data_IF_037693738640
#
_entry.id   IF_037693738640
#
_cell.length_a   1.000
_cell.length_b   1.000
_cell.length_c   1.000
_cell.angle_alpha   90.00
_cell.angle_beta   90.00
_cell.angle_gamma   90.00
#
_symmetry.space_group_name_H-M   'P 1'
#
loop_
_entity.id
_entity.type
_entity.pdbx_description
1 polymer ?
#
# COMPACT_ATOMS: atom_id res chain seq x y z
N UNK A 1 0.05 -49.30 29.60
CA UNK A 1 -0.55 -47.81 29.43
C UNK A 1 1.01 -47.42 28.73
N UNK A 2 2.38 -47.52 28.83
CA UNK A 2 3.37 -47.16 28.64
C UNK A 2 3.74 -46.75 26.88
N UNK A 3 3.30 -47.75 26.18
CA UNK A 3 3.47 -48.25 24.88
C UNK A 3 2.94 -47.61 23.88
N UNK A 4 1.77 -46.58 24.53
CA UNK A 4 1.04 -46.04 23.56
C UNK A 4 1.15 -44.55 23.74
N UNK A 5 1.92 -44.35 24.37
CA UNK A 5 2.99 -43.18 24.79
C UNK A 5 3.95 -42.42 24.07
N UNK A 6 4.65 -43.59 24.45
CA UNK A 6 6.09 -43.98 23.97
C UNK A 6 5.75 -43.78 21.88
N UNK A 7 4.85 -44.70 21.50
CA UNK A 7 4.81 -44.32 19.93
C UNK A 7 3.72 -43.22 19.45
N UNK A 8 3.08 -42.21 20.27
CA UNK A 8 2.88 -41.03 20.27
C UNK A 8 4.08 -40.28 20.50
N UNK A 9 4.77 -40.34 20.90
CA UNK A 9 6.19 -39.49 20.71
C UNK A 9 7.21 -39.29 19.63
N UNK A 10 6.77 -40.97 19.51
CA UNK A 10 8.11 -41.16 18.26
C UNK A 10 7.55 -41.10 16.87
N UNK A 11 6.28 -40.33 16.98
CA UNK A 11 5.41 -39.88 15.35
C UNK A 11 5.48 -38.49 15.55
N UNK A 12 5.38 -37.74 16.43
CA UNK A 12 5.75 -36.45 16.88
C UNK A 12 7.41 -35.94 16.32
N UNK A 13 8.25 -36.54 16.71
CA UNK A 13 9.40 -36.51 16.16
C UNK A 13 9.77 -37.00 15.46
N UNK A 14 8.88 -37.23 14.34
CA UNK A 14 9.40 -38.07 12.90
C UNK A 14 8.94 -36.79 12.16
N UNK A 15 7.59 -36.24 12.51
CA UNK A 15 6.95 -34.88 11.52
C UNK A 15 7.61 -33.50 11.49
N UNK A 16 8.87 -33.52 12.86
CA UNK A 16 9.42 -32.20 13.25
C UNK A 16 10.62 -32.01 11.79
N UNK A 17 11.36 -33.25 11.32
CA UNK A 17 12.11 -33.14 10.72
C UNK A 17 12.09 -32.66 9.15
N UNK A 18 11.01 -32.42 8.77
CA UNK A 18 10.50 -32.49 7.22
C UNK A 18 11.14 -30.89 7.07
N UNK A 19 11.17 -30.10 8.07
CA UNK A 19 11.80 -28.52 7.17
C UNK A 19 12.72 -28.12 7.39
N UNK A 20 13.74 -28.96 7.44
CA UNK A 20 15.36 -28.12 6.94
C UNK A 20 15.29 -27.66 5.54
N UNK A 21 15.02 -26.97 4.95
CA UNK A 21 15.83 -25.89 3.71
C UNK A 21 17.16 -25.89 3.94
N UNK A 22 18.29 -25.87 3.75
CA UNK A 22 18.89 -25.54 4.18
C UNK A 22 19.02 -23.78 3.16
N UNK A 23 19.31 -22.98 4.18
CA UNK A 23 19.25 -21.64 3.70
C UNK A 23 20.30 -21.50 2.70
N UNK A 24 19.89 -21.44 1.32
CA UNK A 24 21.40 -20.76 0.07
C UNK A 24 21.79 -19.22 0.65
N UNK A 25 22.48 -19.28 1.53
CA UNK A 25 23.37 -18.18 1.49
C UNK A 25 24.23 -18.51 0.11
N UNK A 26 23.79 -17.24 -0.66
CA UNK A 26 24.44 -16.56 -1.93
C UNK A 26 26.08 -16.63 -1.62
N UNK A 27 26.74 -17.31 -2.20
CA UNK A 27 28.37 -17.26 -1.74
C UNK A 27 28.12 -15.65 -2.35
N UNK A 28 28.09 -14.55 -1.98
CA UNK A 28 28.95 -13.28 -2.14
C UNK A 28 30.44 -13.51 -1.97
N UNK A 29 31.37 -13.86 -3.46
CA UNK A 29 32.92 -13.68 -3.24
C UNK A 29 32.92 -12.06 -3.51
N UNK A 30 33.80 -11.38 -1.96
CA UNK A 30 34.68 -10.64 -2.09
C UNK A 30 34.97 -10.44 -3.81
N UNK A 31 34.78 -9.42 -4.66
CA UNK A 31 35.72 -8.84 -5.87
C UNK A 31 36.97 -8.72 -5.26
N UNK A 32 37.72 -9.51 -5.03
CA UNK A 32 39.09 -9.28 -5.02
C UNK A 32 40.30 -10.41 -6.31
N UNK A 33 40.12 -9.42 -7.23
CA UNK A 33 41.40 -9.72 -8.63
C UNK A 33 41.65 -8.52 -8.81
N UNK A 34 43.07 -7.94 -8.36
CA UNK A 34 44.02 -7.53 -9.15
C UNK A 34 44.94 -8.12 -9.79
N UNK A 35 44.51 -7.99 -11.22
CA UNK A 35 45.42 -8.19 -12.13
C UNK A 35 44.97 -8.01 -13.68
N UNK A 36 45.98 -7.08 -13.91
CA UNK A 36 46.06 -6.58 -15.36
C UNK A 36 45.53 -7.07 -16.61
N UNK A 37 44.31 -6.41 -17.38
CA UNK A 37 43.84 -6.52 -18.24
C UNK A 37 44.98 -5.55 -19.37
N UNK A 38 45.15 -5.51 -20.46
CA UNK A 38 45.74 -4.62 -21.23
C UNK A 38 45.30 -3.64 -21.87
N UNK A 39 45.83 -2.42 -21.59
CA UNK A 39 45.72 -0.97 -22.09
C UNK A 39 44.72 -0.98 -23.52
N UNK A 40 43.57 -1.49 -23.63
CA UNK A 40 42.71 -0.63 -24.50
C UNK A 40 42.67 0.84 -24.06
N UNK A 41 43.18 2.14 -25.11
CA UNK A 41 43.14 3.16 -24.59
C UNK A 41 41.75 3.52 -25.84
N UNK A 42 40.76 3.55 -24.42
CA UNK A 42 39.56 3.99 -25.29
C UNK A 42 39.46 5.25 -24.50
N UNK A 43 39.76 6.32 -25.88
CA UNK A 43 39.40 7.51 -25.67
C UNK A 43 38.03 8.09 -25.20
N UNK A 44 38.04 9.06 -23.60
CA UNK A 44 36.67 9.49 -23.13
C UNK A 44 36.52 10.37 -24.40
N UNK A 45 35.07 10.17 -24.40
CA UNK A 45 34.46 11.75 -25.06
C UNK A 45 34.33 12.49 -23.80
N UNK A 46 34.46 13.81 -23.81
CA UNK A 46 34.76 14.75 -22.99
C UNK A 46 33.37 15.17 -22.68
N UNK A 47 31.83 14.65 -22.76
CA UNK A 47 30.68 14.82 -22.68
C UNK A 47 29.97 14.08 -21.51
N UNK A 48 29.61 14.37 -20.51
CA UNK A 48 29.03 13.86 -19.57
C UNK A 48 27.48 14.69 -19.66
N UNK A 49 26.87 14.08 -20.63
CA UNK A 49 25.57 14.51 -20.61
C UNK A 49 24.98 14.59 -19.53
N UNK A 50 24.24 15.85 -18.88
CA UNK A 50 24.11 15.87 -17.75
C UNK A 50 22.52 14.73 -17.43
N UNK A 51 22.57 14.14 -16.64
CA UNK A 51 21.55 13.40 -15.89
C UNK A 51 20.00 14.45 -16.75
N UNK A 52 19.08 14.03 -17.78
CA UNK A 52 18.20 14.49 -18.19
C UNK A 52 17.65 14.57 -17.19
N UNK A 53 16.68 15.72 -16.67
CA UNK A 53 15.69 15.99 -15.71
C UNK A 53 14.73 15.38 -16.06
N UNK A 54 14.19 14.77 -14.65
CA UNK A 54 12.50 13.95 -15.00
C UNK A 54 12.18 15.61 -15.44
N UNK A 55 10.93 15.10 -16.24
CA UNK A 55 9.97 15.91 -16.34
C UNK A 55 9.56 17.02 -15.69
N UNK A 56 9.34 17.84 -15.87
CA UNK A 56 9.11 18.95 -14.96
C UNK A 56 7.33 18.39 -14.71
N UNK A 57 7.15 18.40 -13.31
CA UNK A 57 5.43 18.42 -13.07
C UNK A 57 4.91 19.07 -13.86
N UNK A 58 4.44 18.70 -15.33
CA UNK A 58 3.50 19.75 -15.89
C UNK A 58 2.22 19.52 -15.70
N UNK A 59 1.83 20.15 -14.94
CA UNK A 59 0.19 19.92 -14.44
C UNK A 59 0.06 20.53 -12.92
N UNK A 60 0.12 21.22 -11.61
CA UNK A 60 -0.03 21.53 -10.85
C UNK A 60 -1.33 20.35 -10.80
N UNK A 61 -1.90 19.67 -9.97
CA UNK A 61 -2.99 18.84 -10.01
C UNK A 61 -4.49 20.26 -9.80
N UNK A 62 -4.41 21.36 -10.40
CA UNK A 62 -6.17 21.66 -10.54
C UNK A 62 -7.03 20.67 -10.98
N UNK A 63 -7.80 19.60 -10.23
CA UNK A 63 -8.47 19.23 -10.04
C UNK A 63 -8.80 17.52 -9.92
N UNK A 64 -7.71 17.24 -8.77
CA UNK A 64 -8.48 16.11 -7.65
C UNK A 64 -9.77 16.24 -7.13
N UNK A 65 -10.68 17.05 -7.55
CA UNK A 65 -11.95 16.92 -6.89
C UNK A 65 -12.53 15.44 -7.35
N UNK A 66 -13.03 14.53 -6.20
CA UNK A 66 -13.50 13.10 -6.35
C UNK A 66 -14.94 13.76 -6.71
N UNK A 67 -15.64 13.88 -7.95
CA UNK A 67 -17.21 13.53 -8.59
C UNK A 67 -17.84 12.39 -8.02
N UNK A 68 -17.37 11.47 -6.91
CA UNK A 68 -18.48 10.12 -6.53
C UNK A 68 -19.67 10.62 -6.52
N UNK A 69 -20.29 9.67 -7.65
CA UNK A 69 -21.48 9.91 -7.13
C UNK A 69 -22.44 8.77 -6.34
N UNK A 70 -22.51 8.80 -4.91
CA UNK A 70 -22.68 7.52 -4.68
C UNK A 70 -24.58 7.35 -5.05
N UNK A 71 -25.08 7.73 -5.63
CA UNK A 71 -26.67 7.64 -5.91
C UNK A 71 -26.19 5.88 -7.07
N UNK A 72 -25.35 6.27 -7.96
CA UNK A 72 -24.76 5.04 -8.78
C UNK A 72 -24.10 4.03 -8.17
N UNK A 73 -24.04 4.16 -7.07
CA UNK A 73 -23.19 3.03 -6.01
C UNK A 73 -24.28 1.60 -5.98
N UNK A 74 -24.06 0.42 -5.33
CA UNK A 74 -24.87 -0.08 -4.86
C UNK A 74 -24.83 0.03 -3.21
N UNK A 75 -25.52 -0.67 -2.55
CA UNK A 75 -26.11 -0.65 -1.57
C UNK A 75 -25.32 -1.02 -1.01
N UNK A 76 -24.62 -1.81 -1.21
CA UNK A 76 -23.28 -2.01 -0.50
C UNK A 76 -22.16 -3.02 -1.29
N UNK A 77 -20.81 -2.36 -0.86
CA UNK A 77 -19.98 -3.23 -1.83
C UNK A 77 -19.67 -4.28 -1.59
N UNK A 78 -19.21 -5.17 -3.08
CA UNK A 78 -18.95 -5.93 -3.08
C UNK A 78 -17.61 -7.02 -1.65
N UNK A 79 -17.66 -8.16 -1.04
CA UNK A 79 -17.01 -8.45 0.05
C UNK A 79 -15.52 -8.58 -0.49
N UNK A 80 -14.31 -8.46 0.65
CA UNK A 80 -13.29 -8.12 0.05
C UNK A 80 -12.01 -9.39 0.93
N UNK A 81 -11.74 -10.80 -0.12
CA UNK A 81 -11.15 -11.77 0.14
C UNK A 81 -9.47 -11.37 1.18
N UNK A 82 -9.06 -10.29 0.83
CA UNK A 82 -7.76 -9.45 1.22
C UNK A 82 -8.33 -8.01 2.10
N UNK A 83 -9.38 -7.80 2.39
CA UNK A 83 -9.83 -6.77 2.63
C UNK A 83 -9.63 -5.35 2.05
N UNK A 84 -9.73 -4.25 2.44
CA UNK A 84 -9.43 -3.29 1.65
C UNK A 84 -8.51 -1.95 2.29
N UNK A 85 -7.92 -1.27 1.15
CA UNK A 85 -6.63 -0.85 1.42
C UNK A 85 -7.14 0.67 1.19
N UNK A 86 -6.83 2.01 2.62
CA UNK A 86 -7.55 3.25 2.33
C UNK A 86 -6.19 4.24 2.74
N UNK A 87 -6.51 5.15 1.21
CA UNK A 87 -5.05 5.88 1.09
C UNK A 87 -5.65 7.38 1.47
N UNK A 88 -5.02 7.79 1.75
CA UNK A 88 -4.93 9.49 2.27
C UNK A 88 -4.52 10.77 1.51
N UNK A 89 -4.43 11.67 1.17
CA UNK A 89 -3.49 12.54 0.86
C UNK A 89 -4.27 14.01 1.08
N UNK A 90 -3.90 15.00 0.89
CA UNK A 90 -4.08 16.07 1.48
C UNK A 90 -3.84 17.40 0.19
N UNK A 91 -4.72 17.88 -0.82
CA UNK A 91 -4.89 18.97 -1.68
C UNK A 91 -5.35 20.29 -0.83
N UNK A 92 -4.84 21.78 -0.68
CA UNK A 92 -4.84 22.09 -0.13
C UNK A 92 -5.32 21.82 1.11
N UNK A 93 -6.24 22.47 1.75
CA UNK A 93 -6.70 22.65 3.12
C UNK A 93 -7.95 21.49 3.19
N UNK A 94 -7.98 20.60 1.93
CA UNK A 94 -8.89 19.03 1.95
C UNK A 94 -8.72 18.08 1.83
N UNK A 95 -8.99 16.89 2.76
CA UNK A 95 -8.21 15.38 2.55
C UNK A 95 -9.11 14.91 1.19
N UNK A 96 -8.21 14.05 0.67
CA UNK A 96 -8.62 13.05 0.01
C UNK A 96 -8.48 11.80 0.12
N UNK A 97 -9.68 10.91 -0.30
CA UNK A 97 -9.41 9.01 -0.36
C UNK A 97 -9.25 8.34 -0.82
N UNK A 98 -8.92 7.57 -0.86
CA UNK A 98 -9.36 6.64 -2.45
C UNK A 98 -8.98 5.27 -1.23
N UNK A 99 -10.26 4.33 -1.63
CA UNK A 99 -11.07 3.17 -1.00
C UNK A 99 -10.25 2.01 -2.16
N UNK A 100 -9.76 0.91 -1.77
CA UNK A 100 -9.36 0.26 -3.41
C UNK A 100 -9.36 -1.19 -2.54
N UNK A 101 -9.72 -2.65 -2.98
CA UNK A 101 -9.57 -3.75 -2.47
C UNK A 101 -8.30 -4.40 -2.44
N UNK A 102 -7.68 -5.10 -1.78
CA UNK A 102 -6.75 -5.56 -1.09
C UNK A 102 -6.03 -6.28 -2.20
N UNK A 103 -5.04 -6.60 -2.79
CA UNK A 103 -4.34 -7.49 -3.79
C UNK A 103 -2.87 -7.73 -3.09
N UNK A 104 -2.43 -8.82 -3.90
CA UNK A 104 -1.09 -9.02 -3.87
C UNK A 104 -0.02 -8.44 -4.20
N UNK A 105 -0.63 -7.29 -5.03
CA UNK A 105 0.26 -6.25 -5.63
C UNK A 105 0.44 -4.91 -5.41
N UNK A 106 1.71 -4.26 -5.18
CA UNK A 106 2.15 -2.89 -4.64
C UNK A 106 1.06 -2.22 -6.07
N UNK A 107 0.21 -0.91 -5.52
CA UNK A 107 -0.08 -0.01 -5.84
C UNK A 107 0.63 1.29 -6.29
N UNK A 108 0.59 1.72 -7.60
CA UNK A 108 1.09 2.85 -7.63
C UNK A 108 0.85 3.97 -6.94
N UNK A 109 1.43 5.06 -6.96
CA UNK A 109 0.60 6.09 -6.56
C UNK A 109 -0.42 6.98 -7.77
N UNK A 110 0.19 6.91 -8.59
CA UNK A 110 -0.67 7.77 -9.87
C UNK A 110 -2.25 6.25 -9.80
N UNK A 111 -2.11 5.53 -9.60
CA UNK A 111 -2.98 4.52 -9.67
C UNK A 111 -4.26 5.09 -8.36
N UNK A 112 -3.43 5.35 -6.98
CA UNK A 112 -4.20 5.38 -6.42
C UNK A 112 -4.77 7.34 -6.39
N UNK A 113 -4.33 7.91 -6.40
CA UNK A 113 -4.60 9.30 -6.97
C UNK A 113 -5.84 9.41 -7.78
N UNK A 114 -5.46 8.57 -9.37
CA UNK A 114 -6.36 8.75 -10.30
C UNK A 114 -7.89 8.74 -9.94
N UNK A 115 -8.57 10.21 -10.37
CA UNK A 115 -10.35 10.52 -10.66
C UNK A 115 -10.86 9.31 -10.84
N UNK A 116 -10.52 8.03 -11.34
CA UNK A 116 -11.24 7.16 -12.07
C UNK A 116 -11.84 6.26 -11.32
N UNK A 117 -12.66 6.02 -11.19
CA UNK A 117 -13.89 5.35 -10.13
C UNK A 117 -14.75 4.09 -10.69
N UNK A 118 -14.23 2.90 -9.82
CA UNK A 118 -14.58 1.90 -10.38
C UNK A 118 -14.93 0.55 -9.77
N UNK A 119 -16.16 0.09 -9.66
CA UNK A 119 -16.57 -1.54 -8.91
C UNK A 119 -17.01 -2.32 -10.34
N UNK A 120 -16.64 -3.34 -10.25
CA UNK A 120 -16.28 -4.23 -11.07
C UNK A 120 -17.02 -5.92 -10.28
N UNK A 121 -18.03 -6.40 -11.34
CA UNK A 121 -18.65 -7.33 -11.00
C UNK A 121 -17.84 -8.74 -9.99
N UNK A 122 -16.70 -8.48 -10.50
CA UNK A 122 -15.73 -9.37 -10.38
C UNK A 122 -14.74 -9.37 -9.32
N UNK A 123 -15.45 -8.21 -8.34
CA UNK A 123 -14.72 -7.93 -6.54
C UNK A 123 -13.95 -6.55 -6.85
N UNK A 124 -13.29 -6.27 -7.73
CA UNK A 124 -12.71 -5.47 -7.72
C UNK A 124 -12.99 -3.59 -7.41
N UNK A 125 -13.16 -3.10 -6.74
CA UNK A 125 -13.31 -1.88 -6.44
C UNK A 125 -12.29 -0.65 -6.21
N UNK A 126 -11.95 0.24 -6.37
CA UNK A 126 -11.48 1.04 -6.35
C UNK A 126 -12.75 2.91 -6.88
N UNK A 127 -12.56 3.61 -5.32
CA UNK A 127 -13.41 4.87 -4.74
C UNK A 127 -12.73 5.68 -4.40
N UNK A 128 -12.62 7.17 -4.88
CA UNK A 128 -11.83 8.34 -4.83
C UNK A 128 -13.40 9.33 -3.76
N UNK A 129 -12.95 9.69 -2.68
CA UNK A 129 -14.01 10.50 -2.42
C UNK A 129 -13.24 12.12 -1.77
N UNK A 130 -13.53 12.80 -1.72
CA UNK A 130 -13.07 14.31 -1.01
C UNK A 130 -13.79 14.78 0.55
N UNK A 131 -13.21 15.20 1.56
CA UNK A 131 -13.72 15.06 2.05
C UNK A 131 -13.97 14.04 3.84
N UNK A 132 -14.18 13.55 5.04
CA UNK A 132 -14.25 13.33 5.81
C UNK A 132 -16.11 12.85 5.87
N UNK A 133 -16.69 13.51 5.54
CA UNK A 133 -18.04 13.13 5.56
C UNK A 133 -18.22 12.15 4.20
N UNK A 134 -17.71 12.05 3.05
CA UNK A 134 -17.66 11.34 2.14
C UNK A 134 -17.28 10.34 2.41
N UNK A 135 -15.70 10.25 3.32
CA UNK A 135 -15.40 9.13 3.60
C UNK A 135 -16.16 8.63 4.19
N UNK A 136 -16.97 9.46 5.37
CA UNK A 136 -17.93 7.82 6.46
C UNK A 136 -18.85 7.67 5.41
N UNK A 137 -19.76 7.87 4.42
CA UNK A 137 -20.71 7.60 3.53
C UNK A 137 -19.72 6.22 3.10
N UNK A 138 -18.37 6.41 2.50
CA UNK A 138 -18.39 5.47 1.58
C UNK A 138 -17.68 3.94 2.15
N UNK A 139 -17.47 4.18 3.74
CA UNK A 139 -17.11 3.09 4.30
C UNK A 139 -18.59 2.68 5.17
N UNK A 140 -19.75 3.24 5.48
CA UNK A 140 -20.74 2.73 5.38
C UNK A 140 -21.42 1.66 4.16
N UNK A 141 -20.64 2.10 2.76
CA UNK A 141 -20.87 0.66 2.21
C UNK A 141 -20.74 -0.18 2.20
N UNK A 142 -19.47 -0.79 3.31
CA UNK A 142 -18.62 -1.71 3.22
C UNK A 142 -19.28 -2.73 3.86
N UNK A 143 -19.15 -4.33 3.76
CA UNK A 143 -19.82 -4.96 4.50
C UNK A 143 -19.18 -5.30 5.86
N UNK A 144 -19.82 -5.41 6.71
CA UNK A 144 -19.34 -5.64 8.20
C UNK A 144 -18.99 -7.29 7.94
N UNK A 145 -17.63 -6.79 9.11
CA UNK A 145 -16.57 -7.49 9.18
C UNK A 145 -15.30 -7.64 8.38
N UNK A 146 -15.22 -6.38 7.65
CA UNK A 146 -14.29 -5.93 6.75
C UNK A 146 -13.30 -5.79 7.68
N UNK A 147 -12.19 -5.86 6.58
CA UNK A 147 -10.66 -5.07 7.37
C UNK A 147 -10.17 -4.11 6.48
N UNK A 148 -9.80 -2.97 6.70
CA UNK A 148 -9.40 -1.92 5.98
C UNK A 148 -7.96 -1.32 6.58
N UNK A 149 -7.25 -1.39 5.70
CA UNK A 149 -5.47 -0.78 6.12
C UNK A 149 -5.12 0.43 5.43
N UNK A 150 -5.41 1.13 6.39
CA UNK A 150 -4.62 2.56 6.28
C UNK A 150 -3.36 2.66 5.78
N UNK A 151 -3.42 3.22 4.03
CA UNK A 151 -1.77 3.16 4.26
C UNK A 151 -1.48 4.66 3.77
N UNK A 152 -0.16 4.58 3.90
CA UNK A 152 0.60 6.30 3.37
C UNK A 152 1.61 6.41 4.06
N UNK A 153 2.53 7.37 3.99
CA UNK A 153 3.91 7.64 4.53
C UNK A 153 3.97 9.08 4.91
N UNK A 154 4.24 9.16 6.50
CA UNK A 154 4.43 10.71 6.72
C UNK A 154 5.89 11.10 6.27
N UNK A 155 5.47 11.77 5.07
CA UNK A 155 6.47 13.08 4.87
C UNK A 155 6.50 14.21 4.98
N UNK A 156 6.02 14.54 5.65
CA UNK A 156 5.08 15.80 6.26
C UNK A 156 7.05 16.24 6.48
N UNK A 157 7.23 17.51 5.79
CA UNK A 157 8.44 18.35 5.91
C UNK A 157 9.64 18.21 5.45
N UNK A 158 9.62 16.66 4.94
CA UNK A 158 10.74 15.96 3.81
C UNK A 158 10.42 16.57 2.26
N UNK A 159 9.57 16.96 1.73
CA UNK A 159 9.16 17.24 0.59
C UNK A 159 8.80 18.66 0.47
N UNK A 160 8.61 18.98 -0.55
CA UNK A 160 9.15 20.83 -1.53
C UNK A 160 7.56 20.81 -1.03
N UNK A 161 7.46 22.17 -0.73
CA UNK A 161 5.59 22.65 -0.32
C UNK A 161 4.92 22.70 -1.91
N UNK A 162 3.47 22.43 -1.66
CA UNK A 162 3.02 21.87 -2.70
C UNK A 162 3.20 20.42 -3.72
N UNK A 163 4.01 19.44 -3.08
CA UNK A 163 4.33 18.54 -3.59
C UNK A 163 2.58 17.76 -2.81
N UNK A 164 2.15 17.06 -3.89
CA UNK A 164 1.07 15.87 -3.26
C UNK A 164 1.85 14.48 -2.81
N UNK A 165 1.49 14.20 -1.85
CA UNK A 165 2.24 12.49 -1.53
C UNK A 165 1.10 12.18 -0.63
N UNK A 166 0.96 10.78 -0.45
CA UNK A 166 0.26 9.75 0.44
C UNK A 166 0.48 9.80 1.91
N UNK A 167 -0.48 10.72 2.70
CA UNK A 167 -0.16 10.93 3.94
C UNK A 167 -1.05 10.82 5.16
N UNK A 168 -1.16 10.77 6.54
CA UNK A 168 -1.96 10.38 7.58
C UNK A 168 -2.61 12.19 7.85
N UNK A 169 -4.04 12.10 8.17
CA UNK A 169 -4.64 13.09 8.78
C UNK A 169 -4.30 12.74 10.40
N UNK A 170 -4.30 13.81 10.53
CA UNK A 170 -4.97 13.95 12.26
C UNK A 170 -4.48 12.64 13.14
N UNK A 171 -3.67 12.44 14.26
CA UNK A 171 -4.15 11.73 15.06
C UNK A 171 -5.92 11.48 15.85
N UNK A 172 -6.89 12.51 15.77
CA UNK A 172 -7.72 13.08 15.94
C UNK A 172 -8.74 12.09 14.87
N UNK A 173 -8.62 12.72 13.74
CA UNK A 173 -9.18 11.96 12.17
C UNK A 173 -9.12 10.61 12.42
N UNK A 174 -7.88 10.21 12.83
CA UNK A 174 -7.57 8.53 12.65
C UNK A 174 -8.42 7.94 13.91
N UNK A 175 -8.24 8.41 15.07
CA UNK A 175 -8.84 8.26 16.15
C UNK A 175 -10.74 7.90 15.79
N UNK A 176 -11.14 9.11 15.47
CA UNK A 176 -12.87 9.28 14.94
C UNK A 176 -13.34 8.29 14.38
N UNK A 177 -12.35 7.77 12.50
CA UNK A 177 -12.15 6.95 11.76
C UNK A 177 -12.26 5.66 12.13
N UNK A 178 -11.29 5.51 13.34
CA UNK A 178 -11.43 4.27 13.84
C UNK A 178 -12.89 3.50 14.78
N UNK A 179 -12.98 4.78 15.80
CA UNK A 179 -14.62 4.52 15.86
C UNK A 179 -15.72 4.24 15.33
N UNK A 180 -15.53 5.40 14.35
CA UNK A 180 -17.04 5.45 13.18
C UNK A 180 -16.82 3.35 12.57
N UNK A 181 -15.57 2.87 11.71
CA UNK A 181 -15.71 1.79 11.26
C UNK A 181 -15.71 0.60 12.31
N UNK A 182 -15.72 1.14 13.92
CA UNK A 182 -15.54 0.03 14.74
C UNK A 182 -17.21 -0.41 15.11
N UNK A 183 -18.15 1.00 15.14
CA UNK A 183 -19.46 1.33 14.81
C UNK A 183 -20.00 0.72 13.76
N UNK A 184 -19.19 0.84 12.27
CA UNK A 184 -20.01 -0.46 11.60
C UNK A 184 -19.65 -1.84 11.53
N UNK A 185 -18.90 -2.35 12.46
CA UNK A 185 -18.12 -3.31 12.73
C UNK A 185 -17.09 -3.81 11.47
N UNK A 186 -16.79 -2.92 11.71
CA UNK A 186 -15.40 -2.65 10.14
C UNK A 186 -14.29 -2.58 10.65
N UNK A 187 -12.71 -3.46 10.77
CA UNK A 187 -11.70 -3.07 11.41
C UNK A 187 -10.82 -2.12 10.64
N UNK A 188 -10.84 -0.78 11.22
CA UNK A 188 -9.73 -0.14 10.64
C UNK A 188 -8.19 -0.13 11.33
N UNK A 189 -7.35 -0.51 10.81
CA UNK A 189 -5.55 -1.00 10.89
C UNK A 189 -5.00 0.31 10.35
N UNK A 190 -4.16 1.24 10.99
CA UNK A 190 -3.19 2.54 10.52
C UNK A 190 -1.82 1.88 10.46
N UNK A 191 -1.24 2.05 9.44
CA UNK A 191 0.32 1.93 9.05
C UNK A 191 0.78 2.91 9.53
N UNK A 192 0.67 3.72 10.04
CA UNK A 192 1.53 4.98 10.77
C UNK A 192 2.40 4.32 11.99
N UNK A 193 3.82 4.42 11.94
CA UNK A 193 5.11 4.12 12.83
C UNK A 193 4.17 4.49 13.97
N UNK A 194 4.00 3.26 15.05
CA UNK A 194 3.72 3.21 16.27
C UNK A 194 4.82 3.73 17.66
#
# INVERSE_FOLDING_TARGET
MLKKSLMALLFCALLLSACERPATRSDWSPIEDSSTAPVATATLPATLEAPVFTPEPTETPAAIQSTLDFSSLPTQLPPSMKGYELYSWQVDEEWNFTLVTGTNRTKTFDEIIAPENSVDPEGYVKLTVSGVENLKKLLALLPAGEQILWGGMDLGGQVPAGTVYLSFPSTEMLAEMKTYCAGLGLTLTSLNEQ
#
